data_IF_602224955764
#
_entry.id   IF_602224955764
#
_cell.length_a   1.000
_cell.length_b   1.000
_cell.length_c   1.000
_cell.angle_alpha   90.00
_cell.angle_beta   90.00
_cell.angle_gamma   90.00
#
_symmetry.space_group_name_H-M   'P 1'
#
loop_
_entity.id
_entity.type
_entity.pdbx_description
1 polymer ?
#
# COMPACT_ATOMS: atom_id res chain seq x y z
N UNK A 1 -7.01 8.25 18.12
CA UNK A 1 -6.95 7.99 16.66
C UNK A 1 -7.49 8.04 15.51
N UNK A 2 -7.23 8.33 14.74
CA UNK A 2 -8.01 9.08 13.42
C UNK A 2 -8.02 8.31 11.96
N UNK A 3 -9.35 7.66 12.05
CA UNK A 3 -9.67 6.61 11.29
C UNK A 3 -9.44 7.38 9.80
N UNK A 4 -9.20 8.31 9.39
CA UNK A 4 -9.11 9.20 7.97
C UNK A 4 -7.53 8.79 8.13
N UNK A 5 -6.21 8.91 8.97
CA UNK A 5 -4.98 9.09 8.75
C UNK A 5 -4.63 7.40 8.74
N UNK A 6 -5.76 6.09 9.47
CA UNK A 6 -5.29 4.98 9.48
C UNK A 6 -5.50 4.73 7.78
N UNK A 7 -6.79 5.21 7.45
CA UNK A 7 -7.33 4.95 5.97
C UNK A 7 -6.19 5.18 4.71
N UNK A 8 -5.73 6.09 5.09
CA UNK A 8 -4.52 6.92 4.01
C UNK A 8 -3.53 6.45 4.36
N UNK A 9 -2.69 6.03 5.30
CA UNK A 9 -1.95 5.31 5.46
C UNK A 9 -1.67 3.85 5.02
N UNK A 10 -3.09 3.04 4.62
CA UNK A 10 -3.27 1.86 4.28
C UNK A 10 -3.34 2.14 2.33
N UNK A 11 -3.84 2.95 2.14
CA UNK A 11 -3.67 3.62 0.92
C UNK A 11 -2.11 3.68 0.47
N UNK A 12 -1.34 4.44 0.74
CA UNK A 12 -0.22 5.11 0.59
C UNK A 12 0.63 3.55 0.97
N UNK A 13 0.68 2.77 1.39
CA UNK A 13 1.19 1.46 1.60
C UNK A 13 0.86 0.55 0.52
N UNK A 14 -0.66 0.37 -0.03
CA UNK A 14 -0.82 -0.25 -1.15
C UNK A 14 -0.13 0.65 -2.56
N UNK A 15 -0.29 1.68 -2.28
CA UNK A 15 0.61 2.58 -3.81
C UNK A 15 1.91 2.12 -3.91
N UNK A 16 2.93 2.05 -2.70
CA UNK A 16 3.65 1.22 -2.84
C UNK A 16 4.69 -0.04 -3.48
N UNK A 17 3.50 -0.73 -2.39
CA UNK A 17 3.65 -2.29 -2.98
C UNK A 17 3.41 -2.40 -5.19
N UNK A 18 2.17 -1.20 -5.20
CA UNK A 18 2.07 -1.35 -6.80
C UNK A 18 3.50 -0.81 -7.71
N UNK A 19 3.64 0.16 -7.05
CA UNK A 19 5.11 0.82 -7.58
C UNK A 19 6.08 0.27 -7.71
N UNK A 20 6.52 -1.02 -6.28
CA UNK A 20 7.53 -1.55 -6.05
C UNK A 20 7.12 -2.69 -7.38
N UNK A 21 6.13 -3.29 -7.30
CA UNK A 21 5.61 -4.52 -8.19
C UNK A 21 6.07 -4.05 -9.93
N UNK A 22 5.33 -2.86 -10.18
CA UNK A 22 5.59 -2.36 -11.46
C UNK A 22 7.58 -1.97 -11.58
N UNK A 23 7.97 -1.70 -11.04
CA UNK A 23 9.57 -1.73 -10.86
C UNK A 23 9.94 -2.82 -10.78
N UNK A 24 9.69 -3.83 -10.65
CA UNK A 24 10.53 -4.97 -10.59
C UNK A 24 10.42 -5.44 -12.22
N UNK A 25 9.24 -5.79 -12.63
CA UNK A 25 8.27 -6.10 -14.02
C UNK A 25 9.46 -5.50 -15.10
N UNK A 26 9.05 -3.94 -14.72
CA UNK A 26 10.13 -3.02 -15.75
C UNK A 26 11.46 -3.41 -15.97
N UNK A 27 12.05 -4.37 -14.77
CA UNK A 27 13.38 -4.52 -14.60
C UNK A 27 13.70 -6.04 -15.10
N UNK A 28 12.71 -6.86 -15.29
CA UNK A 28 12.45 -8.36 -15.33
C UNK A 28 13.98 -9.07 -16.13
N UNK A 29 14.25 -8.26 -17.37
CA UNK A 29 14.91 -8.65 -18.41
C UNK A 29 16.56 -7.78 -17.61
N UNK A 30 16.39 -6.86 -16.97
CA UNK A 30 18.10 -6.28 -16.69
C UNK A 30 18.88 -7.64 -16.09
N UNK A 31 19.63 -7.25 -16.51
CA UNK A 31 20.85 -8.79 -15.89
C UNK A 31 20.99 -8.17 -14.56
N UNK A 32 21.64 -9.02 -13.33
CA UNK A 32 21.82 -8.75 -12.03
C UNK A 32 20.72 -7.87 -11.48
N UNK A 33 19.68 -7.81 -12.01
CA UNK A 33 18.58 -6.93 -11.24
C UNK A 33 18.32 -7.73 -9.97
N UNK A 34 17.60 -6.83 -8.88
CA UNK A 34 17.70 -7.40 -7.73
C UNK A 34 16.28 -6.94 -7.35
N UNK A 35 14.82 -7.59 -7.39
CA UNK A 35 14.00 -7.20 -7.00
C UNK A 35 13.85 -6.35 -5.61
N UNK A 36 12.72 -5.37 -5.75
CA UNK A 36 12.58 -4.23 -4.45
C UNK A 36 11.05 -5.53 -3.58
N UNK A 37 11.20 -5.01 -1.96
CA UNK A 37 10.24 -5.54 -1.43
C UNK A 37 9.42 -4.56 -0.11
N UNK A 38 8.23 -4.76 -0.37
CA UNK A 38 7.74 -3.65 0.38
C UNK A 38 7.39 -4.42 1.91
N UNK A 39 8.15 -3.93 2.91
CA UNK A 39 7.88 -4.28 4.48
C UNK A 39 6.80 -3.37 5.00
N UNK A 40 6.12 -3.49 5.47
CA UNK A 40 4.48 -2.49 5.88
C UNK A 40 4.80 -2.86 7.28
N UNK A 41 4.67 -2.13 8.25
CA UNK A 41 4.92 -1.90 9.54
C UNK A 41 3.60 -1.10 10.27
N UNK A 42 3.21 -1.54 11.41
CA UNK A 42 2.22 -0.80 12.08
C UNK A 42 2.99 0.37 12.49
N UNK A 43 2.07 1.33 12.85
CA UNK A 43 2.61 2.42 14.17
C UNK A 43 1.77 2.43 15.18
N UNK A 44 2.61 3.16 15.92
CA UNK A 44 2.06 3.15 17.21
C UNK A 44 0.93 3.98 17.91
N UNK A 45 0.61 5.42 16.62
CA UNK A 45 -0.49 6.21 16.20
C UNK A 45 -1.55 5.40 15.68
N UNK A 46 -1.45 4.24 14.92
CA UNK A 46 -1.88 3.64 14.36
C UNK A 46 -1.90 4.19 12.98
N UNK A 47 -2.61 2.99 12.21
CA UNK A 47 -2.10 2.65 10.57
C UNK A 47 -0.56 1.76 10.68
N UNK A 48 -0.16 2.36 9.18
CA UNK A 48 1.05 1.74 8.35
C UNK A 48 1.67 2.49 7.97
N UNK A 49 3.15 2.41 7.98
CA UNK A 49 4.29 2.92 7.15
C UNK A 49 4.78 1.56 6.02
N UNK A 50 5.08 2.09 4.88
CA UNK A 50 5.38 1.08 4.18
C UNK A 50 6.89 1.54 3.92
N UNK A 51 7.96 0.27 3.92
CA UNK A 51 9.42 0.61 3.56
C UNK A 51 9.93 -0.09 2.57
N UNK A 52 10.21 0.31 1.28
CA UNK A 52 11.00 -0.30 0.10
C UNK A 52 12.32 -0.71 0.23
N UNK A 53 12.85 -2.29 0.35
CA UNK A 53 14.00 -2.80 1.08
C UNK A 53 14.30 -3.45 -0.93
N UNK A 54 15.19 -4.04 -0.98
CA UNK A 54 15.62 -4.90 -1.67
C UNK A 54 15.20 -6.07 -1.29
N UNK A 55 15.45 -7.21 -2.01
CA UNK A 55 14.75 -8.73 -1.68
C UNK A 55 16.76 -9.13 -1.01
N UNK A 56 16.46 -9.72 -0.08
CA UNK A 56 17.09 -9.94 0.87
C UNK A 56 18.30 -11.32 0.47
N UNK A 57 17.73 -11.96 -0.10
CA UNK A 57 18.03 -13.41 -1.41
C UNK A 57 18.19 -12.64 -3.08
N UNK A 58 19.29 -13.13 -3.61
CA UNK A 58 19.40 -12.96 -4.94
C UNK A 58 18.42 -13.95 -5.59
N UNK A 59 16.93 -13.22 -5.69
CA UNK A 59 15.79 -13.80 -6.18
C UNK A 59 15.38 -13.39 -7.72
N UNK A 60 15.29 -14.26 -9.05
CA UNK A 60 14.94 -13.69 -10.18
C UNK A 60 13.28 -12.50 -9.58
N UNK A 61 13.17 -11.58 -10.66
CA UNK A 61 11.74 -11.16 -10.71
C UNK A 61 10.76 -12.20 -11.09
N UNK A 62 9.69 -12.40 -10.40
CA UNK A 62 9.07 -13.80 -10.75
C UNK A 62 7.53 -13.31 -11.12
N UNK A 63 7.26 -12.65 -12.10
CA UNK A 63 5.97 -12.29 -12.60
C UNK A 63 4.58 -12.56 -11.93
N UNK A 64 4.57 -13.81 -11.47
CA UNK A 64 3.16 -14.56 -11.10
C UNK A 64 3.17 -14.54 -9.54
N UNK A 65 4.33 -13.22 -8.86
CA UNK A 65 4.44 -13.22 -7.53
C UNK A 65 3.88 -11.38 -7.62
N UNK A 66 4.44 -11.17 -8.64
CA UNK A 66 4.58 -9.32 -9.37
C UNK A 66 2.97 -9.25 -9.15
N UNK A 67 2.31 -9.77 -10.18
CA UNK A 67 0.65 -9.86 -10.42
C UNK A 67 -0.01 -9.94 -8.99
N UNK A 68 0.38 -10.67 -8.31
CA UNK A 68 -0.29 -11.58 -7.15
C UNK A 68 0.03 -10.42 -5.93
N UNK A 69 1.27 -9.69 -6.32
CA UNK A 69 1.05 -8.62 -5.38
C UNK A 69 0.67 -7.14 -5.96
N UNK A 70 -0.11 -6.77 -6.54
CA UNK A 70 -0.69 -6.26 -7.38
C UNK A 70 -2.32 -6.24 -7.34
N UNK A 71 -2.93 -7.07 -7.47
CA UNK A 71 -3.57 -7.65 -7.06
C UNK A 71 -3.91 -7.06 -5.23
N UNK A 72 -3.54 -7.96 -4.76
CA UNK A 72 -3.05 -8.02 -3.43
C UNK A 72 -2.86 -6.37 -3.00
N UNK A 73 -2.37 -5.44 -3.51
CA UNK A 73 -2.42 -4.30 -3.57
C UNK A 73 -3.58 -3.23 -3.78
N UNK A 74 -4.16 -3.77 -4.84
CA UNK A 74 -5.34 -3.15 -5.74
C UNK A 74 -6.52 -3.02 -4.53
N UNK A 75 -6.83 -4.37 -4.08
CA UNK A 75 -7.25 -4.92 -3.35
C UNK A 75 -7.43 -4.07 -1.59
N UNK A 76 -6.00 -4.28 -1.08
CA UNK A 76 -6.35 -3.01 0.28
C UNK A 76 -6.55 -1.95 -0.09
N UNK A 77 -5.79 -1.44 -1.12
CA UNK A 77 -6.26 0.38 -1.60
C UNK A 77 -7.60 0.53 -1.44
N UNK A 78 -8.62 -0.34 -2.41
CA UNK A 78 -9.62 0.06 -2.39
C UNK A 78 -10.60 -0.21 -0.77
N UNK A 79 -10.15 -1.25 0.16
CA UNK A 79 -10.66 -1.12 1.23
C UNK A 79 -10.35 -0.03 1.93
N UNK A 80 -8.69 0.27 1.94
CA UNK A 80 -8.66 1.36 2.36
C UNK A 80 -9.42 2.85 2.42
N UNK A 81 -9.57 2.87 1.16
CA UNK A 81 -10.56 4.15 0.21
C UNK A 81 -11.59 4.08 0.74
N UNK A 82 -12.56 3.14 0.78
CA UNK A 82 -14.05 2.42 1.10
C UNK A 82 -13.57 3.15 2.91
N UNK A 83 -12.92 2.83 3.77
CA UNK A 83 -13.13 3.14 5.05
C UNK A 83 -12.71 4.91 5.38
N UNK A 84 -11.80 5.68 4.07
CA UNK A 84 -11.86 6.94 3.99
C UNK A 84 -13.06 7.41 3.75
N UNK A 85 -13.26 7.05 2.47
CA UNK A 85 -15.17 7.34 2.52
C UNK A 85 -16.48 7.60 3.44
N UNK A 86 -15.87 6.80 3.98
CA UNK A 86 -16.94 6.36 5.19
C UNK A 86 -17.10 7.47 6.10
N UNK A 87 -15.67 7.60 6.59
CA UNK A 87 -14.85 8.41 7.69
C UNK A 87 -15.20 10.04 7.60
N UNK A 88 -14.94 9.90 6.35
CA UNK A 88 -15.58 11.54 5.57
C UNK A 88 -16.98 11.84 6.01
N UNK A 89 -17.81 10.91 5.39
CA UNK A 89 -19.22 10.93 4.91
C UNK A 89 -19.77 11.27 6.67
N UNK A 90 -19.19 10.53 7.55
CA UNK A 90 -19.25 10.63 9.19
C UNK A 90 -18.81 12.01 9.29
N UNK A 91 -18.00 12.33 9.41
CA UNK A 91 -16.97 13.63 9.45
C UNK A 91 -18.31 14.43 9.19
N UNK A 92 -18.66 14.81 8.03
CA UNK A 92 -19.43 15.86 7.42
C UNK A 92 -20.84 15.63 8.08
N UNK A 93 -21.70 14.67 8.29
CA UNK A 93 -22.76 14.67 8.68
C UNK A 93 -22.87 15.21 10.33
N UNK A 94 -21.65 14.43 10.87
CA UNK A 94 -21.21 15.62 12.64
C UNK A 94 -21.37 16.99 12.43
N UNK A 95 -21.19 17.71 11.62
CA UNK A 95 -20.84 18.97 11.21
C UNK A 95 -21.83 19.54 11.04
N UNK A 96 -22.83 18.93 9.88
CA UNK A 96 -24.15 19.24 9.37
C UNK A 96 -25.22 19.40 10.84
N UNK A 97 -25.04 18.37 11.59
CA UNK A 97 -25.83 18.21 13.17
C UNK A 97 -25.43 19.38 13.64
N UNK A 98 -24.07 19.98 13.79
CA UNK A 98 -23.58 21.10 14.47
C UNK A 98 -23.52 22.76 14.62
N UNK A 99 -23.68 22.77 13.55
CA UNK A 99 -24.03 23.62 12.56
C UNK A 99 -24.97 24.41 12.61
#
# INVERSE_FOLDING_TARGET
MDVLGIALSGMQSAEARIGVSAHNVANLLTGDFRPQRVEQVSRASGGSEARVRQADRREPVRLEREVVDQILARTQYTASARVFSVGAELSGTLLDILA
#
